data_IF_522543575348
#
_entry.id   IF_522543575348
#
_cell.length_a   1.000
_cell.length_b   1.000
_cell.length_c   1.000
_cell.angle_alpha   90.00
_cell.angle_beta   90.00
_cell.angle_gamma   90.00
#
_symmetry.space_group_name_H-M   'P 1'
#
loop_
_entity.id
_entity.type
_entity.pdbx_description
1 polymer ?
#
# COMPACT_ATOMS: atom_id res chain seq x y z
N UNK A 1 -14.96 11.77 6.59
CA UNK A 1 -14.56 10.94 5.86
C UNK A 1 -13.30 10.57 6.55
N UNK A 2 -12.73 9.88 7.59
CA UNK A 2 -11.74 9.86 8.46
C UNK A 2 -10.61 9.50 7.81
N UNK A 3 -9.58 10.17 6.83
CA UNK A 3 -8.44 9.79 6.99
C UNK A 3 -7.73 9.02 7.77
N UNK A 4 -7.82 7.67 8.47
CA UNK A 4 -6.76 6.82 9.41
C UNK A 4 -5.49 7.27 8.93
N UNK A 5 -5.16 8.22 10.03
CA UNK A 5 -3.42 8.13 9.82
C UNK A 5 -3.05 6.84 10.59
N UNK A 6 -3.03 5.54 9.99
CA UNK A 6 -2.31 4.14 10.47
C UNK A 6 -1.45 3.80 9.47
N UNK A 7 -0.59 3.38 9.78
CA UNK A 7 0.53 3.30 9.00
C UNK A 7 -0.24 2.20 7.92
N UNK A 8 -0.05 2.47 6.31
CA UNK A 8 -0.50 0.93 5.61
C UNK A 8 -0.25 -0.26 6.23
N UNK A 9 -0.94 -1.44 5.93
CA UNK A 9 -0.33 -2.81 6.27
C UNK A 9 -0.01 -3.70 5.03
N UNK A 10 0.24 -4.64 5.18
CA UNK A 10 0.89 -5.66 3.99
C UNK A 10 0.01 -5.77 3.10
N UNK A 11 -0.84 -5.56 2.14
CA UNK A 11 -1.32 -5.78 0.98
C UNK A 11 -2.53 -4.79 0.89
N UNK A 12 -2.54 -3.68 1.86
CA UNK A 12 -2.77 -2.76 1.11
C UNK A 12 -2.45 -2.05 0.36
N UNK A 13 -3.65 -1.53 -0.71
CA UNK A 13 -3.17 -0.67 -2.01
C UNK A 13 -3.37 0.99 -1.61
N UNK A 14 -2.24 1.54 -1.97
CA UNK A 14 -1.54 3.07 -1.45
C UNK A 14 -1.21 3.70 -2.58
N UNK A 15 -1.35 5.33 -2.34
CA UNK A 15 -0.53 6.44 -3.32
C UNK A 15 0.83 6.66 -2.91
N UNK A 16 1.45 6.26 -3.78
CA UNK A 16 2.48 7.31 -3.45
C UNK A 16 2.86 8.50 -4.46
N UNK A 17 2.55 9.57 -4.00
CA UNK A 17 2.54 11.25 -4.67
C UNK A 17 1.28 10.49 -6.01
N UNK A 18 1.49 10.28 -6.94
CA UNK A 18 0.95 10.00 -8.04
C UNK A 18 0.92 8.71 -8.97
N UNK A 19 1.83 7.46 -8.25
CA UNK A 19 1.52 6.02 -8.18
C UNK A 19 1.20 5.28 -7.57
N UNK A 20 0.10 4.38 -7.61
CA UNK A 20 -0.39 3.45 -7.30
C UNK A 20 0.37 1.96 -7.19
N UNK A 21 0.33 1.44 -5.93
CA UNK A 21 1.17 0.46 -5.32
C UNK A 21 0.56 -0.74 -3.98
N UNK A 22 1.38 -1.51 -4.02
CA UNK A 22 0.74 -2.57 -3.18
C UNK A 22 1.28 -2.46 -2.35
N UNK A 23 1.19 -2.72 -0.74
CA UNK A 23 2.15 -2.83 0.03
C UNK A 23 2.59 -4.24 0.29
N UNK A 24 3.80 -4.41 -0.11
CA UNK A 24 4.38 -6.48 0.06
C UNK A 24 5.08 -7.11 1.19
N UNK A 25 5.59 -5.61 2.16
CA UNK A 25 6.79 -5.87 3.27
C UNK A 25 6.45 -4.86 4.25
N UNK A 26 7.08 -4.80 5.04
CA UNK A 26 7.23 -3.53 5.91
C UNK A 26 8.69 -4.32 7.24
N UNK A 27 9.73 -3.55 7.00
CA UNK A 27 11.05 -3.97 7.43
C UNK A 27 11.52 -3.02 8.11
N UNK A 28 11.58 -3.13 9.57
CA UNK A 28 12.37 -1.38 10.05
C UNK A 28 11.57 -0.69 10.08
N UNK A 29 10.36 -0.82 10.12
CA UNK A 29 9.54 0.52 9.67
C UNK A 29 9.35 1.26 8.11
N UNK A 30 10.55 0.71 7.32
CA UNK A 30 10.17 0.58 5.67
C UNK A 30 9.18 -0.29 5.18
N UNK A 31 8.40 0.65 4.43
CA UNK A 31 7.14 0.36 3.87
C UNK A 31 7.71 -0.51 2.17
N UNK A 32 7.78 -1.60 2.27
CA UNK A 32 8.34 -2.12 0.86
C UNK A 32 6.85 -2.13 -0.46
N UNK A 33 6.53 -1.62 -1.83
CA UNK A 33 5.64 -1.42 -2.49
C UNK A 33 5.77 -2.04 -3.58
N UNK A 34 4.66 -2.37 -4.58
CA UNK A 34 4.80 -2.97 -5.96
C UNK A 34 4.02 -2.24 -6.29
N UNK A 35 3.93 -2.89 -7.89
CA UNK A 35 2.75 -2.13 -8.70
C UNK A 35 1.75 -3.09 -8.82
N UNK A 36 0.54 -2.69 -8.83
CA UNK A 36 -0.74 -3.41 -8.62
C UNK A 36 -1.45 -4.88 -9.67
N UNK A 37 -0.86 -4.77 -10.62
CA UNK A 37 -0.51 -5.18 -11.97
C UNK A 37 0.36 -6.54 -11.83
N UNK A 38 1.51 -6.76 -11.27
CA UNK A 38 2.07 -7.28 -11.31
C UNK A 38 3.28 -6.66 -12.01
N UNK A 39 4.75 -7.54 -12.80
CA UNK A 39 5.39 -7.15 -13.27
C UNK A 39 6.49 -5.82 -13.24
N UNK A 40 7.02 -5.73 -12.15
CA UNK A 40 7.91 -5.14 -11.80
C UNK A 40 8.41 -5.17 -10.66
N UNK A 41 10.13 -4.68 -10.56
CA UNK A 41 10.37 -4.25 -9.25
C UNK A 41 9.94 -4.29 -8.00
N UNK A 42 10.18 -4.52 -6.57
CA UNK A 42 9.30 -4.04 -5.67
C UNK A 42 10.74 -2.62 -4.86
N UNK A 43 9.69 -1.67 -4.98
CA UNK A 43 10.92 -0.29 -4.14
C UNK A 43 10.58 -0.31 -2.60
N UNK A 44 11.21 0.17 -2.00
CA UNK A 44 11.29 0.97 -0.39
C UNK A 44 10.20 2.26 -0.95
N UNK A 45 8.71 2.62 0.15
CA UNK A 45 8.83 4.05 -0.28
C UNK A 45 9.39 4.80 0.82
N UNK A 46 9.28 5.93 -0.20
CA UNK A 46 10.08 7.18 -0.08
C UNK A 46 9.92 8.01 1.51
N UNK A 47 8.50 8.39 1.65
CA UNK A 47 8.10 8.79 2.90
C UNK A 47 7.27 7.79 3.53
N UNK A 48 7.21 6.29 3.85
CA UNK A 48 6.21 5.68 4.32
C UNK A 48 5.28 6.18 5.31
N UNK A 49 5.11 7.64 6.01
CA UNK A 49 4.36 8.27 6.80
C UNK A 49 3.07 8.82 5.54
N UNK A 50 3.73 9.22 4.66
CA UNK A 50 2.45 9.62 3.88
C UNK A 50 1.91 9.22 2.64
N UNK A 51 2.34 7.66 2.88
CA UNK A 51 1.48 7.18 1.91
C UNK A 51 -0.19 6.99 2.39
N UNK A 52 -0.78 7.59 1.23
CA UNK A 52 -2.78 7.75 1.63
C UNK A 52 -2.86 6.33 1.52
N UNK A 53 -3.40 5.13 2.13
CA UNK A 53 -4.31 4.36 2.09
C UNK A 53 -5.74 3.98 0.83
N UNK A 54 -5.77 3.99 -0.18
CA UNK A 54 -6.81 4.28 -1.49
C UNK A 54 -8.06 3.11 -1.00
N UNK A 55 -7.47 1.20 -0.44
CA UNK A 55 -8.28 0.60 0.08
C UNK A 55 -7.24 -0.63 0.95
N UNK A 56 -7.91 -0.77 1.49
CA UNK A 56 -7.49 -2.16 2.63
C UNK A 56 -7.73 -3.31 1.91
N UNK A 57 -6.07 -4.11 2.46
CA UNK A 57 -6.61 -5.77 1.78
C UNK A 57 -7.70 -6.24 2.63
N UNK A 58 -8.93 -5.91 3.43
CA UNK A 58 -9.99 -6.51 4.03
C UNK A 58 -11.17 -5.80 3.29
N UNK A 59 -10.89 -4.71 2.70
CA UNK A 59 -12.15 -4.07 1.64
C UNK A 59 -11.34 -4.55 0.32
N UNK A 60 -10.82 -5.50 -0.39
CA UNK A 60 -10.44 -6.28 -1.23
C UNK A 60 -10.79 -7.16 -1.45
N UNK A 61 -10.92 -8.03 0.01
CA UNK A 61 -11.10 -9.12 0.05
C UNK A 61 -12.20 -9.41 0.21
N UNK A 62 -13.49 -8.12 0.74
CA UNK A 62 -14.74 -8.00 1.27
C UNK A 62 -15.64 -7.59 -0.75
N UNK A 63 -14.48 -7.50 -1.57
CA UNK A 63 -15.23 -7.15 -2.67
C UNK A 63 -14.51 -8.18 -3.99
N UNK A 64 -13.99 -9.37 -3.46
CA UNK A 64 -13.53 -10.55 -4.24
C UNK A 64 -12.62 -10.34 -5.05
N UNK A 65 -11.40 -8.92 -5.27
CA UNK A 65 -10.69 -8.57 -5.67
C UNK A 65 -9.27 -9.06 -5.61
N UNK A 66 -9.29 -9.71 -4.95
CA UNK A 66 -7.83 -10.77 -4.75
C UNK A 66 -8.19 -12.73 -4.88
#
# INVERSE_FOLDING_TARGET
MTETETMPSVGDEVMEGQTRAVVTDIRGGVVWLRKPHGGGPEWPAEEPRKLTVRRTRKEMIAAGDL
#
